data_IF_192491985317
#
_entry.id   IF_192491985317
#
_cell.length_a   1.000
_cell.length_b   1.000
_cell.length_c   1.000
_cell.angle_alpha   90.00
_cell.angle_beta   90.00
_cell.angle_gamma   90.00
#
_symmetry.space_group_name_H-M   'P 1'
#
loop_
_entity.id
_entity.type
_entity.pdbx_description
1 polymer ?
#
# COMPACT_ATOMS: atom_id res chain seq x y z
N UNK A 1 50.84 29.98 -21.58
CA UNK A 1 51.08 29.56 -20.08
C UNK A 1 49.81 29.95 -19.24
N UNK A 2 47.95 29.57 -19.76
CA UNK A 2 48.03 28.39 -19.16
C UNK A 2 47.86 27.79 -17.28
N UNK A 3 46.54 27.62 -16.84
CA UNK A 3 46.85 27.20 -15.13
C UNK A 3 45.40 28.19 -14.84
N UNK A 4 44.20 27.27 -15.10
CA UNK A 4 42.80 26.97 -14.95
C UNK A 4 42.71 26.82 -13.39
N UNK A 5 41.53 28.01 -13.46
CA UNK A 5 40.93 27.48 -11.95
C UNK A 5 40.02 26.38 -11.79
N UNK A 6 39.97 25.11 -11.50
CA UNK A 6 39.25 24.50 -11.35
C UNK A 6 38.46 24.22 -10.36
N UNK A 7 36.81 24.05 -10.62
CA UNK A 7 35.92 23.78 -9.79
C UNK A 7 35.66 22.87 -8.94
N UNK A 8 35.71 22.69 -7.45
CA UNK A 8 34.75 21.73 -7.51
C UNK A 8 33.76 21.89 -6.53
N UNK A 9 32.63 22.69 -6.77
CA UNK A 9 31.42 22.41 -5.82
C UNK A 9 30.88 20.84 -5.52
N UNK A 10 31.03 20.39 -4.09
CA UNK A 10 30.78 19.23 -4.04
C UNK A 10 28.85 18.99 -4.02
N UNK A 11 28.80 18.52 -5.46
CA UNK A 11 27.80 17.86 -5.59
C UNK A 11 27.25 16.32 -4.70
N UNK A 12 26.46 16.74 -3.43
CA UNK A 12 25.68 15.72 -3.14
C UNK A 12 24.94 15.38 -3.90
N UNK A 13 25.48 14.67 -5.45
CA UNK A 13 24.26 13.80 -6.12
C UNK A 13 24.30 12.43 -5.11
N UNK A 14 23.41 12.07 -4.71
CA UNK A 14 22.92 10.63 -4.34
C UNK A 14 22.91 9.62 -5.44
N UNK A 15 23.92 9.26 -5.49
CA UNK A 15 24.19 8.21 -6.62
C UNK A 15 23.49 7.21 -6.74
N UNK A 16 23.25 6.66 -5.58
CA UNK A 16 22.02 5.39 -5.13
C UNK A 16 21.01 5.27 -5.11
N UNK A 17 19.99 5.70 -5.94
CA UNK A 17 18.49 5.82 -5.90
C UNK A 17 17.79 4.34 -5.36
N UNK A 18 18.66 3.58 -5.08
CA UNK A 18 18.24 2.14 -4.46
C UNK A 18 19.43 1.05 -3.41
N UNK A 19 18.72 1.28 -1.81
CA UNK A 19 19.77 0.82 -1.17
C UNK A 19 19.28 -1.28 -1.17
N UNK A 20 20.05 -1.98 -0.52
CA UNK A 20 19.66 -3.28 -0.50
C UNK A 20 19.60 -3.49 0.88
N UNK A 21 18.49 -3.70 1.12
CA UNK A 21 18.16 -3.84 3.07
C UNK A 21 18.92 -5.03 3.39
N UNK A 22 19.82 -5.18 4.66
CA UNK A 22 20.29 -6.39 5.43
C UNK A 22 19.18 -7.29 5.53
N UNK A 23 19.03 -8.44 5.28
CA UNK A 23 17.79 -9.47 5.63
C UNK A 23 17.43 -9.53 7.16
N UNK A 24 18.40 -8.91 7.92
CA UNK A 24 18.65 -9.05 9.64
C UNK A 24 18.30 -10.60 10.24
N UNK A 25 17.72 -11.38 9.60
CA UNK A 25 18.20 -12.78 10.04
C UNK A 25 19.17 -13.81 9.02
N UNK A 26 19.87 -14.37 9.90
CA UNK A 26 20.46 -15.70 9.52
C UNK A 26 20.62 -16.69 10.14
N UNK A 27 20.46 -18.14 9.52
CA UNK A 27 19.62 -19.66 10.39
C UNK A 27 20.88 -20.07 9.57
N UNK A 28 21.36 -20.68 11.01
CA UNK A 28 22.65 -21.79 10.71
C UNK A 28 22.16 -22.97 10.41
N UNK A 29 20.96 -23.55 10.16
CA UNK A 29 20.36 -24.65 9.33
C UNK A 29 20.33 -26.16 10.35
N UNK A 30 20.65 -25.12 11.90
CA UNK A 30 20.42 -26.37 13.15
C UNK A 30 19.36 -25.82 13.91
N UNK A 31 18.37 -26.17 14.64
CA UNK A 31 17.39 -26.33 15.94
C UNK A 31 17.86 -26.03 17.20
N UNK A 32 19.30 -26.44 17.43
CA UNK A 32 20.21 -26.47 18.76
C UNK A 32 20.16 -24.75 18.97
N UNK A 33 19.99 -24.24 18.24
CA UNK A 33 20.15 -22.58 18.92
C UNK A 33 18.80 -22.13 19.31
N UNK A 34 17.28 -22.54 18.72
CA UNK A 34 16.06 -22.03 18.87
C UNK A 34 15.35 -22.37 20.08
N UNK A 35 15.03 -21.15 20.59
CA UNK A 35 14.47 -20.70 21.55
C UNK A 35 12.74 -20.73 21.13
N UNK A 36 11.80 -20.98 22.18
CA UNK A 36 10.45 -20.83 22.23
C UNK A 36 10.12 -19.43 22.93
N UNK A 37 9.45 -18.57 21.86
CA UNK A 37 9.14 -16.84 22.26
C UNK A 37 7.87 -16.89 21.82
N UNK A 38 6.85 -16.78 22.63
CA UNK A 38 5.39 -16.15 23.19
C UNK A 38 5.26 -14.73 22.31
N UNK A 39 4.93 -14.79 21.28
CA UNK A 39 4.55 -13.48 20.78
C UNK A 39 2.61 -13.16 20.36
N UNK A 40 2.24 -12.03 21.13
CA UNK A 40 1.04 -11.64 20.90
C UNK A 40 0.59 -11.14 19.56
N UNK A 41 0.25 -11.06 18.78
CA UNK A 41 -0.10 -10.44 17.34
C UNK A 41 -1.74 -10.76 16.81
N UNK A 42 -2.02 -10.39 15.97
CA UNK A 42 -3.20 -10.09 15.22
C UNK A 42 -3.53 -10.94 14.49
N UNK A 43 -4.29 -11.91 14.14
CA UNK A 43 -3.78 -13.20 13.32
C UNK A 43 -5.53 -12.49 12.37
N UNK A 44 -5.53 -13.18 10.64
CA UNK A 44 -6.82 -13.05 10.24
C UNK A 44 -7.58 -14.82 10.74
N UNK A 45 -8.67 -14.33 10.78
CA UNK A 45 -9.46 -15.59 10.66
C UNK A 45 -10.29 -16.38 9.28
N UNK A 46 -10.85 -14.92 8.73
CA UNK A 46 -10.84 -15.09 7.69
C UNK A 46 -11.09 -14.26 7.01
N UNK A 47 -11.05 -14.18 5.19
CA UNK A 47 -10.23 -12.99 4.36
C UNK A 47 -11.52 -13.00 3.41
N UNK A 48 -11.98 -12.15 2.88
CA UNK A 48 -12.33 -12.25 1.40
C UNK A 48 -11.75 -11.25 0.59
N UNK A 49 -11.25 -11.37 -0.80
CA UNK A 49 -10.73 -10.72 -1.59
C UNK A 49 -11.36 -10.59 -2.90
N UNK A 50 -12.06 -9.28 -3.57
CA UNK A 50 -12.62 -8.53 -4.36
C UNK A 50 -12.00 -7.91 -5.58
N UNK A 51 -11.83 -8.02 -6.77
CA UNK A 51 -11.87 -7.54 -7.92
C UNK A 51 -13.01 -6.81 -8.38
N UNK A 52 -13.62 -5.29 -8.52
CA UNK A 52 -13.98 -5.22 -9.01
C UNK A 52 -13.67 -4.01 -9.87
N UNK A 53 -14.68 -3.62 -11.27
CA UNK A 53 -14.54 -2.94 -12.41
C UNK A 53 -15.50 -1.77 -12.84
N UNK A 54 -14.80 -0.36 -12.62
CA UNK A 54 -15.18 0.36 -12.81
C UNK A 54 -14.92 1.28 -14.48
N UNK A 55 -15.77 2.19 -15.16
CA UNK A 55 -15.62 2.48 -16.18
C UNK A 55 -16.22 4.13 -16.65
N UNK A 56 -15.20 4.87 -16.79
CA UNK A 56 -15.02 5.86 -16.51
C UNK A 56 -14.70 6.74 -18.40
N UNK A 57 -15.89 7.43 -18.71
CA UNK A 57 -15.69 8.17 -20.30
C UNK A 57 -14.93 9.11 -19.95
N UNK A 58 -14.06 9.33 -20.64
CA UNK A 58 -13.84 11.05 -21.00
C UNK A 58 -13.50 11.42 -22.38
N UNK A 59 -14.63 12.50 -23.02
CA UNK A 59 -14.89 13.12 -23.90
C UNK A 59 -14.23 14.12 -24.15
N UNK A 60 -13.42 14.56 -25.00
CA UNK A 60 -13.09 15.82 -25.62
C UNK A 60 -11.71 15.93 -24.43
N UNK A 61 -10.71 15.02 -23.94
CA UNK A 61 -10.02 16.02 -22.68
C UNK A 61 -8.99 16.40 -23.72
N UNK A 62 -8.44 17.66 -22.96
CA UNK A 62 -7.42 18.19 -23.36
C UNK A 62 -6.10 17.82 -22.63
N UNK A 63 -5.07 17.45 -23.52
CA UNK A 63 -3.73 17.26 -23.15
C UNK A 63 -2.59 18.14 -23.57
N UNK A 64 -1.89 18.41 -22.73
CA UNK A 64 -0.40 19.36 -22.61
C UNK A 64 1.23 18.38 -22.61
N UNK A 65 1.74 18.65 -23.74
CA UNK A 65 1.76 20.16 -24.37
C UNK A 65 0.96 20.06 -25.34
N UNK A 66 0.92 21.48 -26.03
CA UNK A 66 0.22 21.83 -27.26
C UNK A 66 1.33 20.63 -28.62
N UNK A 67 0.78 20.36 -29.72
CA UNK A 67 2.18 19.78 -30.72
C UNK A 67 2.64 20.83 -31.70
N UNK A 68 1.93 22.03 -31.68
CA UNK A 68 2.35 23.39 -32.57
C UNK A 68 1.53 22.81 -33.76
N UNK A 69 1.65 24.28 -34.82
CA UNK A 69 0.58 24.23 -35.84
C UNK A 69 1.17 22.83 -36.77
N UNK A 70 0.29 22.68 -37.52
CA UNK A 70 0.20 22.11 -38.42
C UNK A 70 0.61 20.28 -38.35
N UNK A 71 0.82 19.94 -36.97
CA UNK A 71 1.23 18.64 -36.05
C UNK A 71 0.38 17.68 -36.39
N UNK A 72 0.78 16.34 -37.02
CA UNK A 72 -0.33 15.43 -36.65
C UNK A 72 0.74 14.33 -36.02
N UNK A 73 -0.06 13.20 -35.46
CA UNK A 73 0.04 12.66 -34.76
C UNK A 73 0.66 11.41 -35.58
N UNK A 74 1.07 10.35 -35.70
CA UNK A 74 1.34 9.43 -37.12
C UNK A 74 0.98 7.82 -36.07
N UNK A 75 1.31 7.83 -34.82
CA UNK A 75 1.47 6.47 -33.70
C UNK A 75 0.97 6.94 -32.79
N UNK A 76 0.62 5.92 -31.73
CA UNK A 76 0.47 5.88 -30.49
C UNK A 76 2.03 4.80 -30.03
N UNK A 77 2.83 5.21 -29.07
CA UNK A 77 3.68 4.20 -28.61
C UNK A 77 3.36 3.92 -27.38
N UNK A 78 2.38 4.17 -26.54
CA UNK A 78 2.01 3.66 -25.27
C UNK A 78 0.90 4.31 -24.40
N UNK A 79 -0.01 4.30 -23.75
CA UNK A 79 -0.92 4.88 -22.93
C UNK A 79 -0.58 4.45 -21.45
N UNK A 80 -0.34 5.20 -20.75
CA UNK A 80 -0.35 4.81 -19.19
C UNK A 80 -0.98 5.66 -17.76
N UNK A 81 -1.98 4.93 -17.28
CA UNK A 81 -2.36 5.58 -16.49
C UNK A 81 -1.94 5.77 -14.86
N UNK A 82 -2.02 6.43 -14.12
CA UNK A 82 -1.73 6.31 -12.71
C UNK A 82 -2.28 7.35 -11.74
N UNK A 83 -2.48 6.89 -10.55
CA UNK A 83 -3.16 7.89 -9.34
C UNK A 83 -2.99 8.73 -9.85
N UNK A 84 -4.01 10.45 -9.27
CA UNK A 84 -3.22 11.59 -8.81
C UNK A 84 -2.85 11.35 -7.59
N UNK A 85 -1.82 11.64 -6.94
CA UNK A 85 -2.09 11.87 -5.20
C UNK A 85 -0.65 13.12 -5.63
N UNK A 86 -1.00 14.45 -4.51
CA UNK A 86 -0.41 14.94 -4.34
C UNK A 86 0.07 15.23 -2.61
N UNK A 87 1.75 14.84 -3.00
CA UNK A 87 2.59 14.64 -1.61
C UNK A 87 2.69 16.01 -0.20
N UNK A 88 1.92 17.32 -1.06
CA UNK A 88 2.44 18.27 -0.55
C UNK A 88 1.31 18.28 0.54
N UNK A 89 -0.02 17.45 0.42
CA UNK A 89 -1.27 17.64 1.09
C UNK A 89 -2.45 16.89 0.35
N UNK A 90 -2.11 15.69 1.45
CA UNK A 90 -3.39 14.68 1.66
C UNK A 90 -5.11 14.42 1.83
N UNK A 91 -4.91 15.61 1.77
CA UNK A 91 -6.84 16.28 1.54
C UNK A 91 -6.90 17.16 0.46
N UNK A 92 -6.00 16.79 -0.70
CA UNK A 92 -6.61 17.45 -1.99
C UNK A 92 -7.54 16.60 -2.29
N UNK A 93 -8.70 17.01 -2.67
CA UNK A 93 -9.87 16.57 -3.20
C UNK A 93 -9.34 15.87 -4.44
N UNK A 94 -8.29 15.97 -5.51
CA UNK A 94 -7.99 15.01 -6.61
C UNK A 94 -7.32 14.30 -6.51
N UNK A 95 -6.80 13.46 -4.98
CA UNK A 95 -6.21 12.67 -4.63
C UNK A 95 -7.00 11.68 -4.92
N UNK A 96 -6.92 10.83 -5.68
CA UNK A 96 -7.97 9.38 -5.84
C UNK A 96 -7.77 8.46 -4.81
N UNK A 97 -8.93 8.29 -4.21
CA UNK A 97 -9.35 7.53 -2.86
C UNK A 97 -10.94 6.70 -3.25
N UNK A 98 -10.63 5.64 -2.73
CA UNK A 98 -11.55 4.77 -2.39
C UNK A 98 -12.19 4.77 -1.25
N UNK A 99 -13.33 4.93 -1.02
CA UNK A 99 -14.24 4.88 0.08
C UNK A 99 -15.15 3.88 0.60
N UNK A 100 -14.81 2.51 0.98
CA UNK A 100 -15.45 1.79 1.39
C UNK A 100 -16.15 1.93 2.35
N UNK A 101 -17.66 1.66 2.16
CA UNK A 101 -18.81 1.80 3.43
C UNK A 101 -19.27 0.53 3.67
N UNK A 102 -19.37 -0.24 4.74
CA UNK A 102 -19.70 -1.77 5.01
C UNK A 102 -20.81 -1.55 5.76
N UNK A 103 -21.96 -2.43 5.39
CA UNK A 103 -23.07 -2.93 6.04
C UNK A 103 -23.29 -4.31 6.49
N UNK A 104 -23.43 -4.82 7.69
CA UNK A 104 -23.36 -6.16 8.19
C UNK A 104 -24.38 -6.35 8.83
N UNK A 105 -24.84 -7.92 7.90
CA UNK A 105 -26.35 -8.62 8.25
C UNK A 105 -25.77 -9.76 8.97
N UNK A 106 -26.83 -10.01 9.98
CA UNK A 106 -25.90 -11.46 11.08
C UNK A 106 -25.12 -11.40 12.03
N UNK A 107 -25.13 -9.67 12.25
CA UNK A 107 -24.44 -9.32 12.90
C UNK A 107 -24.15 -7.83 13.53
N UNK A 108 -23.77 -7.30 14.68
CA UNK A 108 -23.53 -5.71 14.36
C UNK A 108 -22.21 -5.52 15.05
N UNK A 109 -22.02 -4.06 14.57
CA UNK A 109 -20.75 -3.44 14.48
C UNK A 109 -21.35 -2.74 16.33
N UNK A 110 -20.51 -3.28 17.11
CA UNK A 110 -20.37 -2.63 18.39
C UNK A 110 -19.81 -0.86 18.40
N UNK A 111 -21.44 -0.41 19.10
CA UNK A 111 -21.33 0.96 19.18
C UNK A 111 -21.03 1.09 20.43
N UNK A 112 -20.62 2.49 21.07
CA UNK A 112 -20.39 3.10 21.54
C UNK A 112 -21.31 3.88 22.23
N UNK A 113 -21.76 4.59 23.62
CA UNK A 113 -23.01 5.04 24.54
C UNK A 113 -23.98 5.98 23.23
N UNK A 114 -22.89 6.33 22.24
CA UNK A 114 -23.43 7.87 21.78
C UNK A 114 -23.80 7.14 19.88
N UNK A 115 -23.66 5.75 19.67
CA UNK A 115 -24.05 5.79 18.40
C UNK A 115 -22.81 5.38 17.50
N UNK A 116 -21.84 5.41 17.83
CA UNK A 116 -20.23 4.90 17.21
C UNK A 116 -19.66 4.01 17.20
N UNK A 117 -19.55 3.64 16.04
CA UNK A 117 -18.00 1.85 15.97
C UNK A 117 -17.19 2.30 16.88
N UNK A 118 -17.21 1.28 17.73
CA UNK A 118 -15.80 0.95 18.51
C UNK A 118 -14.63 1.01 17.64
N UNK A 119 -14.08 1.35 17.63
CA UNK A 119 -12.62 1.32 17.10
C UNK A 119 -11.23 1.11 17.65
N UNK A 120 -10.22 -0.34 17.55
CA UNK A 120 -9.21 -0.58 17.78
C UNK A 120 -8.13 0.22 16.28
N UNK A 121 -6.80 0.40 16.78
CA UNK A 121 -5.91 0.83 16.95
C UNK A 121 -5.18 -0.89 16.10
N UNK A 122 -5.09 -0.74 14.44
CA UNK A 122 -4.69 -1.95 13.92
C UNK A 122 -3.05 -1.77 13.67
N UNK A 123 -2.90 -2.52 12.76
CA UNK A 123 -1.01 -2.56 12.57
C UNK A 123 -0.95 -1.61 11.86
N UNK A 124 -1.14 -1.08 10.56
CA UNK A 124 -0.74 0.41 10.64
C UNK A 124 -0.68 1.55 11.50
N UNK A 125 -1.14 1.38 12.71
CA UNK A 125 -0.98 2.51 13.80
C UNK A 125 -1.94 2.86 13.81
N UNK A 126 -3.12 3.06 13.09
CA UNK A 126 -4.62 3.99 13.36
C UNK A 126 -5.56 2.83 13.79
N UNK A 127 -6.88 4.12 13.77
CA UNK A 127 -8.04 3.21 14.41
C UNK A 127 -8.70 2.95 12.97
N UNK A 128 -8.39 1.61 12.35
CA UNK A 128 -8.45 1.19 11.14
C UNK A 128 -9.97 -0.22 11.52
N UNK A 129 -9.15 -0.57 12.84
CA UNK A 129 -10.18 -2.14 12.66
C UNK A 129 -11.54 -1.80 13.64
N UNK A 130 -12.45 -2.54 13.34
CA UNK A 130 -13.94 -2.06 13.97
C UNK A 130 -14.41 -3.69 14.62
N UNK A 131 -14.57 -3.24 16.06
CA UNK A 131 -15.32 -4.59 16.90
C UNK A 131 -16.78 -5.12 16.45
N UNK A 132 -16.72 -6.22 15.95
CA UNK A 132 -17.84 -7.27 15.50
C UNK A 132 -18.38 -8.07 17.09
N UNK A 133 -19.70 -8.34 16.80
CA UNK A 133 -20.35 -8.90 17.74
C UNK A 133 -21.53 -10.00 16.94
N UNK A 134 -21.86 -11.00 17.53
CA UNK A 134 -22.41 -12.01 16.57
C UNK A 134 -22.83 -13.25 17.96
N UNK A 135 -23.63 -13.38 18.00
CA UNK A 135 -24.11 -14.63 18.74
C UNK A 135 -24.01 -15.91 17.96
N UNK A 136 -22.68 -16.67 19.00
CA UNK A 136 -22.45 -17.78 18.12
C UNK A 136 -22.79 -19.06 19.03
N UNK A 137 -23.41 -19.17 19.67
CA UNK A 137 -23.82 -20.49 20.27
C UNK A 137 -24.53 -21.38 19.88
N UNK A 138 -24.90 -21.03 18.47
CA UNK A 138 -25.44 -22.61 18.12
C UNK A 138 -24.13 -23.25 17.23
N UNK A 139 -23.29 -22.19 16.72
CA UNK A 139 -22.45 -22.74 16.24
C UNK A 139 -21.08 -23.18 17.07
N UNK A 140 -20.82 -22.61 18.31
CA UNK A 140 -20.12 -22.95 19.03
C UNK A 140 -20.56 -24.31 19.70
N UNK A 141 -21.48 -25.02 19.60
CA UNK A 141 -22.03 -26.36 20.04
C UNK A 141 -21.83 -27.63 18.85
N UNK A 142 -21.48 -26.74 17.61
CA UNK A 142 -21.62 -27.56 16.47
C UNK A 142 -19.48 -27.34 15.87
N UNK A 143 -19.11 -26.35 17.07
CA UNK A 143 -17.24 -26.46 16.92
C UNK A 143 -17.13 -25.76 15.32
N UNK A 144 -18.48 -25.01 15.03
CA UNK A 144 -18.16 -23.94 13.65
C UNK A 144 -17.97 -22.77 13.83
N UNK A 145 -17.72 -21.47 12.93
CA UNK A 145 -17.73 -20.24 13.45
C UNK A 145 -19.21 -19.71 12.65
N UNK A 146 -19.73 -18.50 13.21
CA UNK A 146 -20.59 -18.34 12.33
C UNK A 146 -20.77 -17.40 11.04
N UNK A 147 -21.42 -17.44 10.39
CA UNK A 147 -21.47 -17.32 8.57
C UNK A 147 -22.38 -15.98 9.33
N UNK A 148 -21.08 -14.76 8.53
CA UNK A 148 -22.13 -13.11 8.57
C UNK A 148 -22.20 -12.36 7.33
N UNK A 149 -23.33 -12.01 6.82
CA UNK A 149 -23.21 -11.37 5.47
C UNK A 149 -22.81 -9.90 5.03
N UNK A 150 -22.80 -9.40 4.03
CA UNK A 150 -21.99 -7.88 4.32
C UNK A 150 -22.34 -7.69 2.72
N UNK A 151 -22.78 -5.79 2.79
CA UNK A 151 -23.11 -4.80 1.45
C UNK A 151 -22.07 -4.32 1.78
N UNK A 152 -21.01 -3.92 0.72
CA UNK A 152 -20.16 -3.07 0.38
C UNK A 152 -20.26 -2.12 -0.47
N UNK A 153 -20.24 -0.97 -0.12
CA UNK A 153 -20.24 0.72 -1.30
C UNK A 153 -19.28 0.66 -1.27
N UNK A 154 -18.31 1.14 -2.71
CA UNK A 154 -17.26 1.69 -2.46
C UNK A 154 -17.41 2.77 -3.07
N UNK A 155 -17.14 4.19 -2.88
CA UNK A 155 -17.12 5.29 -3.43
C UNK A 155 -15.56 5.58 -4.06
N UNK A 156 -15.48 5.91 -5.08
CA UNK A 156 -14.24 6.21 -5.85
C UNK A 156 -14.45 7.58 -6.18
N UNK A 157 -13.78 8.44 -5.68
CA UNK A 157 -13.67 9.83 -5.70
C UNK A 157 -12.00 10.46 -6.28
N UNK A 158 -11.69 11.99 -6.51
CA UNK A 158 -10.51 11.96 -7.52
C UNK A 158 -10.30 11.73 -8.47
N UNK A 159 -9.31 11.86 -9.07
CA UNK A 159 -8.47 12.45 -10.28
C UNK A 159 -7.61 10.93 -10.72
N UNK A 160 -7.22 10.62 -11.83
CA UNK A 160 -6.00 10.22 -12.56
C UNK A 160 -5.20 10.86 -13.88
N UNK A 161 -4.14 10.53 -13.63
CA UNK A 161 -3.11 11.70 -14.64
C UNK A 161 -2.84 9.88 -15.62
N UNK A 162 -3.88 10.72 -17.06
CA UNK A 162 -3.50 10.00 -18.29
C UNK A 162 -2.02 10.45 -19.27
N UNK A 163 -1.20 9.65 -19.52
CA UNK A 163 0.12 9.75 -20.20
C UNK A 163 -0.43 8.94 -21.71
N UNK A 164 0.39 9.54 -22.64
CA UNK A 164 0.11 9.30 -23.98
C UNK A 164 1.24 9.59 -24.84
N UNK A 165 1.92 8.59 -25.07
CA UNK A 165 3.17 8.82 -25.70
C UNK A 165 2.98 8.11 -27.33
N UNK A 166 3.46 9.78 -27.69
CA UNK A 166 3.13 9.66 -29.57
C UNK A 166 4.12 10.21 -30.06
N UNK A 167 4.08 9.34 -31.41
CA UNK A 167 5.30 10.16 -32.47
C UNK A 167 4.16 10.72 -33.46
N UNK A 168 4.87 12.01 -33.76
CA UNK A 168 3.93 13.12 -34.59
C UNK A 168 4.98 13.67 -35.57
N UNK A 169 4.73 14.40 -36.42
CA UNK A 169 5.25 15.03 -37.19
C UNK A 169 4.56 16.66 -37.25
N UNK A 170 5.81 17.11 -37.29
CA UNK A 170 5.65 18.98 -37.18
C UNK A 170 5.42 19.35 -39.24
N UNK A 171 5.19 20.81 -38.96
CA UNK A 171 5.37 20.90 -40.57
C UNK A 171 6.91 20.99 -40.83
N UNK A 172 7.71 20.66 -40.69
CA UNK A 172 9.37 20.15 -41.40
C UNK A 172 8.93 18.57 -41.44
N UNK A 173 8.21 18.10 -41.79
CA UNK A 173 7.87 16.61 -41.51
C UNK A 173 8.95 15.73 -40.83
N UNK A 174 9.28 16.39 -39.96
CA UNK A 174 10.21 15.50 -39.01
C UNK A 174 9.10 14.78 -37.81
N UNK A 175 9.73 13.11 -37.60
CA UNK A 175 9.31 12.90 -36.86
C UNK A 175 10.06 13.06 -35.34
N UNK A 176 8.74 13.38 -34.57
CA UNK A 176 9.63 13.70 -32.90
C UNK A 176 8.47 13.06 -31.67
N UNK A 177 9.18 12.45 -30.82
CA UNK A 177 8.38 11.74 -29.53
C UNK A 177 8.04 12.83 -28.71
N UNK A 178 7.03 12.97 -28.19
CA UNK A 178 6.39 13.51 -26.83
C UNK A 178 5.47 12.65 -25.69
N UNK A 179 5.33 12.72 -24.93
CA UNK A 179 4.38 12.49 -23.65
C UNK A 179 3.38 13.26 -23.31
N UNK A 180 2.09 13.29 -24.36
CA UNK A 180 1.20 13.96 -23.76
C UNK A 180 0.70 13.48 -22.44
N UNK A 181 0.09 14.37 -21.56
CA UNK A 181 -0.05 14.40 -19.96
C UNK A 181 -1.80 14.81 -19.89
N UNK A 182 -2.76 14.38 -19.44
CA UNK A 182 -3.96 15.31 -18.85
C UNK A 182 -4.12 14.69 -17.30
N UNK A 183 -4.72 15.47 -16.15
CA UNK A 183 -5.48 15.20 -15.44
C UNK A 183 -6.93 14.75 -15.50
N UNK A 184 -7.83 13.94 -15.53
CA UNK A 184 -9.04 13.23 -15.77
C UNK A 184 -10.02 13.49 -14.18
N UNK A 185 -11.22 13.98 -14.01
CA UNK A 185 -11.62 13.53 -12.73
C UNK A 185 -12.21 12.61 -13.10
N UNK A 186 -12.26 11.41 -11.78
CA UNK A 186 -13.36 10.20 -12.26
C UNK A 186 -14.57 10.29 -10.95
N UNK A 187 -14.85 10.76 -10.09
CA UNK A 187 -15.92 11.02 -9.32
C UNK A 187 -15.44 12.62 -8.55
N UNK A 188 -16.48 13.28 -8.01
CA UNK A 188 -16.61 13.81 -6.97
C UNK A 188 -17.22 13.60 -5.95
N UNK A 189 -16.98 14.50 -4.72
CA UNK A 189 -18.10 14.08 -3.62
C UNK A 189 -19.15 14.11 -3.42
N UNK A 190 -19.70 15.06 -4.41
CA UNK A 190 -21.26 14.87 -4.75
C UNK A 190 -22.00 13.88 -5.72
N UNK A 191 -20.94 13.04 -6.59
CA UNK A 191 -20.75 12.51 -7.60
C UNK A 191 -19.79 11.15 -7.86
N UNK A 192 -20.07 10.67 -6.83
CA UNK A 192 -18.75 9.67 -6.75
C UNK A 192 -19.20 8.60 -7.66
N UNK A 193 -18.05 7.73 -8.39
CA UNK A 193 -18.24 6.63 -9.05
C UNK A 193 -18.26 5.34 -8.13
N UNK A 194 -19.96 4.78 -7.61
CA UNK A 194 -20.03 3.75 -6.83
C UNK A 194 -20.11 2.54 -7.60
N UNK A 195 -19.50 1.72 -6.77
CA UNK A 195 -19.00 0.21 -6.89
C UNK A 195 -19.66 -0.50 -6.01
N UNK A 196 -20.96 -1.25 -5.51
CA UNK A 196 -21.31 -2.64 -5.00
C UNK A 196 -20.97 -3.82 -5.18
N UNK A 197 -20.62 -4.16 -3.72
CA UNK A 197 -20.60 -5.62 -3.56
C UNK A 197 -21.01 -6.12 -2.19
N UNK A 198 -21.37 -7.54 -2.31
CA UNK A 198 -21.82 -8.49 -1.53
C UNK A 198 -20.71 -9.43 -1.27
N UNK A 199 -20.71 -9.41 -0.07
CA UNK A 199 -19.63 -10.99 0.83
C UNK A 199 -20.23 -11.24 1.89
N UNK A 200 -19.80 -13.09 2.28
CA UNK A 200 -19.42 -13.76 3.43
C UNK A 200 -18.43 -13.82 4.01
N UNK A 201 -18.28 -13.90 5.62
CA UNK A 201 -17.48 -13.92 6.16
C UNK A 201 -17.58 -14.48 7.67
N UNK A 202 -16.83 -15.30 7.83
CA UNK A 202 -17.23 -16.36 9.57
C UNK A 202 -16.46 -15.96 10.26
N UNK A 203 -17.09 -15.83 11.51
CA UNK A 203 -16.96 -14.94 12.86
C UNK A 203 -16.66 -16.07 13.73
N UNK A 204 -15.55 -16.26 14.63
CA UNK A 204 -15.08 -17.10 15.54
C UNK A 204 -15.96 -17.00 16.86
N UNK A 205 -15.89 -18.08 18.08
CA UNK A 205 -16.82 -18.05 19.03
C UNK A 205 -16.35 -16.62 19.58
N UNK A 206 -17.85 -15.67 19.93
CA UNK A 206 -17.36 -14.62 21.08
C UNK A 206 -17.12 -14.74 22.50
N UNK A 207 -17.80 -16.16 22.77
CA UNK A 207 -17.98 -16.46 24.69
C UNK A 207 -16.52 -16.98 25.38
N UNK A 208 -15.54 -17.24 24.39
CA UNK A 208 -14.89 -18.26 24.85
C UNK A 208 -13.08 -17.46 24.80
N UNK A 209 -13.85 -16.11 24.73
CA UNK A 209 -12.79 -15.32 23.76
C UNK A 209 -12.44 -13.93 25.15
N UNK A 210 -11.38 -13.49 25.45
CA UNK A 210 -11.16 -12.38 26.06
C UNK A 210 -10.87 -11.22 25.15
N UNK A 211 -11.31 -11.19 24.07
CA UNK A 211 -10.88 -10.32 23.07
C UNK A 211 -12.05 -10.40 21.41
N UNK A 212 -13.20 -9.62 21.42
CA UNK A 212 -13.94 -9.90 20.56
C UNK A 212 -13.15 -9.73 19.21
N UNK A 213 -14.13 -10.41 18.07
CA UNK A 213 -13.25 -10.04 16.72
C UNK A 213 -13.36 -9.22 16.04
N UNK A 214 -12.27 -8.53 15.16
CA UNK A 214 -12.55 -7.24 14.80
C UNK A 214 -12.52 -7.83 13.28
N UNK A 215 -13.40 -6.60 12.53
CA UNK A 215 -13.26 -6.24 10.82
C UNK A 215 -12.21 -5.13 10.89
N UNK A 216 -11.53 -5.38 9.82
CA UNK A 216 -11.21 -4.60 9.09
C UNK A 216 -11.13 -4.76 7.31
N UNK A 217 -11.24 -3.40 6.69
CA UNK A 217 -11.18 -3.23 5.38
C UNK A 217 -10.44 -2.82 4.16
N UNK A 218 -9.74 -3.12 3.56
CA UNK A 218 -9.10 -1.71 2.88
C UNK A 218 -8.89 -2.14 0.73
N UNK A 219 -9.20 -1.23 0.61
CA UNK A 219 -8.99 -0.85 -0.98
C UNK A 219 -7.48 -0.72 -1.65
N UNK A 220 -7.29 -0.65 -2.54
CA UNK A 220 -6.52 -0.11 -3.23
C UNK A 220 -6.80 -0.39 -4.82
N UNK A 221 -6.47 0.90 -5.85
CA UNK A 221 -7.32 0.87 -7.08
C UNK A 221 -6.13 0.86 -7.83
N UNK A 222 -6.20 0.44 -8.96
CA UNK A 222 -5.38 1.06 -10.26
C UNK A 222 -6.08 1.17 -11.74
N UNK A 223 -5.91 1.87 -12.55
CA UNK A 223 -6.04 1.90 -13.61
C UNK A 223 -5.54 1.87 -15.12
N UNK A 224 -6.66 1.25 -16.01
CA UNK A 224 -5.92 1.15 -17.27
C UNK A 224 -6.37 2.33 -18.15
N UNK A 225 -6.27 2.64 -19.44
CA UNK A 225 -6.98 3.44 -20.47
C UNK A 225 -6.66 3.09 -21.63
N UNK A 226 -7.28 3.16 -22.25
CA UNK A 226 -7.40 3.56 -24.35
C UNK A 226 -8.41 4.19 -24.90
N UNK A 227 -8.04 4.29 -26.13
CA UNK A 227 -9.33 5.51 -26.86
C UNK A 227 -10.32 4.92 -26.86
N UNK A 228 -10.75 5.60 -26.66
CA UNK A 228 -13.02 4.73 -26.54
C UNK A 228 -12.96 4.39 -27.72
N UNK A 229 -12.82 4.49 -28.92
CA UNK A 229 -13.02 3.51 -30.31
C UNK A 229 -12.04 2.89 -30.84
N UNK A 230 -11.09 2.70 -29.64
CA UNK A 230 -9.53 2.08 -30.41
C UNK A 230 -9.04 2.64 -31.78
N UNK A 231 -9.08 3.86 -32.40
CA UNK A 231 -8.92 4.28 -33.39
C UNK A 231 -8.21 5.84 -32.91
N UNK A 232 -7.06 6.07 -33.19
CA UNK A 232 -6.66 7.34 -33.53
C UNK A 232 -7.54 8.10 -34.15
N UNK A 233 -7.70 8.21 -35.82
CA UNK A 233 -8.81 9.42 -36.34
C UNK A 233 -9.90 9.44 -35.84
N UNK A 234 -10.50 8.76 -35.43
CA UNK A 234 -11.59 8.98 -34.57
C UNK A 234 -11.67 9.67 -33.03
N UNK A 235 -10.51 8.96 -32.36
CA UNK A 235 -10.38 9.31 -30.27
C UNK A 235 -9.70 10.26 -30.29
N UNK A 236 -9.01 10.94 -31.44
CA UNK A 236 -8.00 12.06 -31.51
C UNK A 236 -8.01 13.08 -32.11
N UNK A 237 -8.55 14.23 -31.92
CA UNK A 237 -8.17 15.22 -32.63
C UNK A 237 -7.64 16.71 -31.95
N UNK A 238 -6.36 17.26 -33.50
CA UNK A 238 -5.82 18.25 -33.37
C UNK A 238 -6.06 19.67 -33.72
N UNK A 239 -5.97 20.47 -32.99
CA UNK A 239 -6.56 21.71 -33.45
C UNK A 239 -5.26 21.79 -34.58
N UNK A 240 -5.78 22.40 -35.76
CA UNK A 240 -4.45 22.60 -36.99
C UNK A 240 -3.85 24.17 -36.53
N UNK A 241 -4.07 24.83 -35.66
CA UNK A 241 -4.07 26.01 -35.29
C UNK A 241 -2.52 26.62 -34.08
N UNK A 242 -3.19 26.05 -33.43
CA UNK A 242 -3.10 25.92 -31.66
C UNK A 242 -1.71 24.70 -31.39
N UNK A 243 -2.08 23.68 -31.91
CA UNK A 243 -1.81 21.90 -31.91
C UNK A 243 -2.30 21.30 -31.16
N UNK A 244 -3.14 22.13 -30.56
CA UNK A 244 -3.79 21.58 -29.27
C UNK A 244 -4.42 20.01 -29.16
N UNK A 245 -3.88 19.46 -28.39
CA UNK A 245 -4.88 17.31 -28.71
C UNK A 245 -5.83 17.33 -27.71
N UNK A 246 -6.51 17.18 -28.17
CA UNK A 246 -8.00 16.35 -27.53
C UNK A 246 -8.43 14.96 -27.58
N UNK A 247 -8.38 14.44 -26.55
CA UNK A 247 -8.18 13.06 -26.44
C UNK A 247 -9.73 12.58 -26.27
N UNK A 248 -10.81 11.08 -26.71
CA UNK A 248 -11.98 10.69 -25.91
C UNK A 248 -11.17 9.23 -26.02
N UNK A 249 -11.30 9.39 -24.47
CA UNK A 249 -10.89 7.72 -23.57
C UNK A 249 -11.49 7.22 -22.73
N UNK A 250 -11.53 5.49 -22.71
CA UNK A 250 -12.54 4.89 -21.86
C UNK A 250 -11.27 4.19 -21.06
N UNK A 251 -11.69 5.14 -19.44
CA UNK A 251 -11.03 4.66 -17.95
C UNK A 251 -11.36 3.71 -17.81
N UNK A 252 -10.84 2.55 -17.67
CA UNK A 252 -11.36 1.40 -16.54
C UNK A 252 -10.58 2.21 -15.11
N UNK A 253 -11.06 1.20 -14.41
CA UNK A 253 -10.59 1.63 -12.61
C UNK A 253 -10.84 -0.07 -11.78
N UNK A 254 -9.47 -0.55 -12.23
CA UNK A 254 -9.82 -1.72 -11.35
C UNK A 254 -9.01 -1.72 -9.57
N UNK A 255 -10.42 -1.95 -9.39
CA UNK A 255 -10.22 -2.10 -7.85
C UNK A 255 -10.22 -3.61 -7.25
N UNK A 256 -9.38 -3.37 -6.40
CA UNK A 256 -9.59 -4.89 -5.20
C UNK A 256 -9.50 -4.76 -4.05
N UNK A 257 -10.21 -5.30 -3.19
CA UNK A 257 -10.48 -4.85 -1.54
C UNK A 257 -10.51 -6.10 -0.77
N UNK A 258 -9.72 -6.05 0.10
CA UNK A 258 -9.68 -7.18 1.00
C UNK A 258 -10.39 -6.82 2.31
N UNK A 259 -11.23 -8.07 2.78
CA UNK A 259 -11.92 -7.96 4.25
C UNK A 259 -11.83 -9.34 4.84
N UNK A 260 -11.29 -8.53 6.39
CA UNK A 260 -10.29 -9.85 7.13
C UNK A 260 -11.09 -9.73 8.30
N UNK A 261 -11.79 -10.97 8.95
CA UNK A 261 -11.78 -10.71 10.23
C UNK A 261 -10.47 -11.31 11.31
N UNK A 262 -10.20 -10.55 12.20
CA UNK A 262 -8.93 -10.12 12.91
C UNK A 262 -9.41 -11.01 14.63
N UNK A 263 -8.71 -11.82 15.08
CA UNK A 263 -8.40 -12.16 16.18
C UNK A 263 -7.18 -11.96 17.22
N UNK A 264 -6.86 -11.44 18.39
CA UNK A 264 -5.93 -11.54 18.63
C UNK A 264 -5.22 -12.89 19.36
N UNK A 265 -4.39 -13.57 19.08
CA UNK A 265 -3.69 -15.11 19.60
C UNK A 265 -2.23 -15.11 19.87
N UNK A 266 -1.96 -15.49 20.76
CA UNK A 266 -0.46 -16.22 21.25
C UNK A 266 -0.28 -17.04 20.38
N UNK A 267 1.21 -16.38 19.68
CA UNK A 267 1.64 -17.63 18.76
C UNK A 267 2.92 -17.91 19.30
N UNK A 268 3.13 -19.36 19.92
CA UNK A 268 4.31 -19.78 20.05
C UNK A 268 5.53 -20.09 18.64
N UNK A 269 6.21 -19.44 18.63
CA UNK A 269 7.33 -19.79 17.63
C UNK A 269 8.50 -19.78 18.02
N UNK A 270 9.00 -20.36 16.78
CA UNK A 270 10.57 -20.42 17.13
C UNK A 270 11.64 -19.71 16.68
N UNK A 271 12.45 -19.27 17.71
CA UNK A 271 13.08 -17.90 17.42
C UNK A 271 15.12 -18.52 17.71
N UNK A 272 15.45 -17.51 17.25
CA UNK A 272 16.79 -17.72 17.26
C UNK A 272 17.39 -16.25 18.00
N UNK A 273 16.23 -15.75 18.46
CA UNK A 273 16.44 -14.47 19.49
C UNK A 273 16.70 -13.54 18.16
N UNK A 274 16.42 -11.85 18.66
CA UNK A 274 16.98 -10.88 17.75
C UNK A 274 17.85 -10.60 16.83
N UNK A 275 17.83 -10.17 15.38
CA UNK A 275 18.77 -9.91 14.70
C UNK A 275 20.13 -9.16 15.49
N UNK A 276 21.43 -10.31 15.30
CA UNK A 276 22.36 -9.28 15.74
C UNK A 276 23.21 -8.63 14.53
N UNK A 277 22.72 -7.25 14.57
CA UNK A 277 23.36 -6.76 13.58
C UNK A 277 25.15 -6.09 13.94
N UNK A 278 26.05 -6.41 13.11
CA UNK A 278 27.19 -5.58 13.58
C UNK A 278 27.25 -4.22 13.16
N UNK A 279 27.63 -3.18 13.91
CA UNK A 279 27.52 -1.96 14.19
C UNK A 279 29.01 -1.65 13.13
N UNK A 280 29.03 -0.91 12.23
CA UNK A 280 30.00 -0.18 11.70
C UNK A 280 30.15 1.42 12.95
N UNK A 281 31.70 0.95 13.29
CA UNK A 281 32.03 1.47 14.56
C UNK A 281 32.89 2.54 13.99
N UNK A 282 32.31 3.77 14.29
CA UNK A 282 33.83 4.60 14.62
C UNK A 282 34.49 5.24 15.74
N UNK A 283 35.41 5.69 15.71
CA UNK A 283 36.38 5.22 16.57
C UNK A 283 36.59 5.83 18.34
N UNK A 284 35.86 6.97 17.91
CA UNK A 284 35.12 8.11 18.90
C UNK A 284 34.72 7.65 20.34
N UNK A 285 34.09 6.44 20.35
CA UNK A 285 32.99 5.79 21.70
C UNK A 285 33.78 4.37 22.03
N UNK A 286 34.65 4.24 23.35
CA UNK A 286 34.71 2.84 23.92
C UNK A 286 33.78 1.86 24.20
N UNK A 287 32.16 2.29 24.33
CA UNK A 287 30.80 1.46 24.37
C UNK A 287 29.79 1.72 23.82
N UNK A 288 28.81 1.54 23.52
CA UNK A 288 27.59 1.64 23.09
C UNK A 288 26.71 1.21 23.75
N UNK A 289 25.37 1.72 24.13
CA UNK A 289 24.58 1.17 24.96
C UNK A 289 23.46 0.31 23.85
N UNK A 290 22.97 -0.99 24.74
CA UNK A 290 22.29 -2.03 24.11
C UNK A 290 21.16 -1.39 23.49
N UNK A 291 20.35 -1.95 22.28
CA UNK A 291 19.17 -1.65 21.66
C UNK A 291 17.60 -1.86 22.26
N UNK A 292 18.21 -3.38 22.71
CA UNK A 292 17.09 -4.22 23.19
C UNK A 292 17.63 -4.79 24.43
N UNK A 293 16.61 -5.37 25.69
CA UNK A 293 16.92 -5.42 26.95
C UNK A 293 17.83 -7.20 26.82
N UNK A 294 18.94 -7.71 27.24
CA UNK A 294 18.85 -8.74 27.91
C UNK A 294 17.84 -9.95 27.75
N UNK A 295 17.74 -10.61 27.25
CA UNK A 295 16.80 -11.89 27.25
C UNK A 295 17.26 -12.65 28.33
N UNK A 296 15.97 -12.71 29.29
CA UNK A 296 16.59 -13.46 30.96
C UNK A 296 16.64 -14.78 30.78
N UNK A 297 16.65 -15.27 29.79
CA UNK A 297 17.26 -17.22 29.82
C UNK A 297 18.86 -17.27 29.56
N UNK A 298 19.32 -16.46 29.38
CA UNK A 298 20.66 -17.03 29.56
C UNK A 298 21.06 -16.87 31.31
N UNK A 299 21.34 -18.30 31.17
CA UNK A 299 22.47 -18.88 32.37
C UNK A 299 23.24 -18.13 31.92
N UNK A 300 23.95 -17.19 33.16
CA UNK A 300 25.28 -16.44 32.82
C UNK A 300 26.15 -17.51 33.42
N UNK A 301 27.38 -17.76 32.03
CA UNK A 301 28.03 -18.57 32.18
C UNK A 301 28.70 -18.20 33.70
N UNK A 302 29.00 -19.08 34.11
CA UNK A 302 29.65 -18.71 35.81
C UNK A 302 31.55 -18.32 35.65
N UNK A 303 31.43 -17.22 36.15
CA UNK A 303 32.99 -16.69 35.90
C UNK A 303 33.94 -17.69 36.20
N UNK A 304 34.60 -18.13 35.67
CA UNK A 304 35.95 -18.97 35.79
C UNK A 304 36.90 -18.52 36.66
N UNK A 305 36.74 -18.79 38.24
CA UNK A 305 37.89 -17.97 38.48
C UNK A 305 39.53 -18.73 38.10
N UNK A 306 39.88 -17.11 38.24
CA UNK A 306 41.58 -17.67 37.37
C UNK A 306 42.43 -18.14 38.66
N UNK A 307 43.23 -19.48 37.84
CA UNK A 307 44.00 -20.05 38.60
C UNK A 307 45.08 -19.15 39.01
N UNK A 308 45.66 -19.11 40.27
CA UNK A 308 46.54 -18.30 40.79
C UNK A 308 47.61 -19.01 40.69
N UNK A 309 49.00 -18.89 39.68
CA UNK A 309 49.82 -19.67 40.10
C UNK A 309 50.59 -19.42 41.37
N UNK A 310 50.56 -20.16 42.01
CA UNK A 310 51.86 -20.08 43.28
C UNK A 310 53.55 -20.97 42.74
N UNK A 311 54.31 -19.76 42.63
CA UNK A 311 55.78 -20.52 42.45
C UNK A 311 55.81 -20.40 44.00
N UNK A 312 56.65 -21.17 44.29
CA UNK A 312 57.25 -21.39 45.65
C UNK A 312 59.22 -22.20 45.10
N UNK A 313 59.93 -21.13 45.91
CA UNK A 313 61.16 -21.62 45.61
C UNK A 313 61.41 -22.53 46.28
#
# INVERSE_FOLDING_TARGET
>A
MAGNHNNDVLGLSITDRCCKGNTGCDWDGTLRRVVNEPIYVQKVYDAALFNLQGLRTAANQVFSPSLGAGARIIRILDIRCRKFFNPANINDARNLRAIPTTTISGGDIVEDGCGNPVRVIGPDGTASETIVFVNTEDCDEEGKGTPIFGTQNIEIVGSVVVEIDVIFTDDCDKECEVTLSATIPIGSEQHPLLLTNFFELCIPSVFDTAFLPRFTEFCNISCETRLATNSISRDIMIDPRTGTVRANLLIALCVTCEKKIIVPVQLCVLSTGFPVLSAEVAPICSSFPQLFPDQIDRRRPCAQEAEVEVETE
#
